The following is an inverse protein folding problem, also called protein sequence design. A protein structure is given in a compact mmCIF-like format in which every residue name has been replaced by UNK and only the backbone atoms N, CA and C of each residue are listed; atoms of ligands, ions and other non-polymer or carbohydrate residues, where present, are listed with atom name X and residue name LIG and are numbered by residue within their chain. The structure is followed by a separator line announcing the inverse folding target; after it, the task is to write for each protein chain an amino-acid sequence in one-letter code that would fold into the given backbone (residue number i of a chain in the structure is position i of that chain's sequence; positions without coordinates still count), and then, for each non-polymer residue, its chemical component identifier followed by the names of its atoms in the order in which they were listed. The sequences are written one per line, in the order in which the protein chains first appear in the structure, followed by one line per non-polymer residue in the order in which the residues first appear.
data_IF_616997215371
#
_entry.id   IF_616997215371
#
_cell.length_a   1.000
_cell.length_b   1.000
_cell.length_c   1.000
_cell.angle_alpha   90.00
_cell.angle_beta   90.00
_cell.angle_gamma   90.00
#
_symmetry.space_group_name_H-M   'P 1'
#
loop_
_entity.id
_entity.type
_entity.pdbx_description
1 polymer ?
#
# COMPACT_ATOMS: atom_id res chain seq x y z
N UNK A 1 16.02 11.15 16.48
CA UNK A 1 16.77 10.91 15.21
C UNK A 1 15.91 10.54 14.27
N UNK A 2 15.65 11.49 13.39
CA UNK A 2 14.19 10.96 12.24
C UNK A 2 15.15 10.53 11.16
N UNK A 3 15.00 9.16 11.18
CA UNK A 3 15.75 8.29 10.01
C UNK A 3 14.96 9.21 9.03
N UNK A 4 15.84 9.43 8.22
CA UNK A 4 15.27 10.13 6.76
C UNK A 4 14.81 8.75 6.14
N UNK A 5 13.63 8.89 5.83
CA UNK A 5 13.20 8.36 4.38
C UNK A 5 13.71 8.81 3.55
N UNK A 6 14.17 7.79 2.63
CA UNK A 6 15.12 7.46 1.21
C UNK A 6 14.21 8.13 0.12
N UNK A 7 15.07 8.98 -1.05
CA UNK A 7 14.19 10.03 -1.48
C UNK A 7 13.15 9.50 -2.37
N UNK A 8 12.01 9.74 -2.07
CA UNK A 8 10.51 9.27 -2.77
C UNK A 8 10.73 10.23 -4.33
N UNK A 9 10.56 9.40 -5.05
CA UNK A 9 10.31 10.00 -6.71
C UNK A 9 8.96 10.96 -6.46
N UNK A 10 9.21 11.91 -7.16
CA UNK A 10 7.58 12.87 -6.53
C UNK A 10 6.67 12.00 -7.07
N UNK A 11 5.45 12.30 -6.91
CA UNK A 11 4.04 11.30 -6.95
C UNK A 11 3.59 12.52 -8.33
N UNK A 12 3.69 11.65 -9.47
CA UNK A 12 2.84 12.25 -10.89
C UNK A 12 1.79 11.69 -10.70
N UNK A 13 0.67 11.98 -12.23
CA UNK A 13 -0.70 11.75 -12.78
C UNK A 13 -0.23 10.36 -13.06
N UNK A 14 -0.85 9.03 -12.67
CA UNK A 14 -0.80 7.94 -12.60
C UNK A 14 -0.92 7.33 -14.26
N UNK A 15 0.35 6.81 -14.91
CA UNK A 15 -0.17 6.32 -16.34
C UNK A 15 0.95 4.78 -16.33
N UNK A 16 0.28 4.21 -17.22
CA UNK A 16 0.66 2.51 -17.16
C UNK A 16 2.53 2.63 -17.38
N UNK A 17 2.62 3.67 -18.06
CA UNK A 17 4.61 3.92 -18.55
C UNK A 17 5.09 4.18 -17.31
N UNK A 18 4.49 4.92 -16.54
CA UNK A 18 5.20 5.61 -15.13
C UNK A 18 5.00 4.09 -14.48
N UNK A 19 4.19 3.32 -14.08
CA UNK A 19 3.88 2.46 -13.15
C UNK A 19 5.06 1.26 -13.43
N UNK A 20 5.12 0.91 -15.16
CA UNK A 20 6.26 -0.14 -15.73
C UNK A 20 7.68 0.68 -14.97
N UNK A 21 7.90 1.71 -15.22
CA UNK A 21 9.46 2.35 -14.63
C UNK A 21 9.03 1.81 -13.13
N UNK A 22 8.46 1.90 -11.90
CA UNK A 22 8.50 1.67 -10.67
C UNK A 22 8.31 -0.21 -10.46
N UNK A 23 7.51 -0.91 -11.35
CA UNK A 23 7.61 -2.23 -11.28
C UNK A 23 8.74 -2.93 -11.95
N UNK A 24 9.43 -2.31 -12.88
CA UNK A 24 11.22 -2.63 -13.07
C UNK A 24 12.38 -2.36 -11.92
N UNK A 25 12.20 -0.96 -11.44
CA UNK A 25 13.03 -1.02 -10.00
C UNK A 25 12.66 -1.71 -9.08
N UNK A 26 11.40 -1.51 -8.59
CA UNK A 26 11.36 -2.41 -7.24
C UNK A 26 11.77 -3.67 -6.95
N UNK A 27 12.34 -3.73 -5.57
CA UNK A 27 12.86 -4.51 -4.93
C UNK A 27 12.07 -5.65 -4.21
N UNK A 28 10.98 -5.02 -4.01
CA UNK A 28 9.75 -5.45 -3.24
C UNK A 28 8.21 -5.25 -4.08
N UNK A 29 7.53 -6.02 -3.85
CA UNK A 29 6.10 -6.41 -4.38
C UNK A 29 5.86 -4.73 -4.35
N UNK A 30 4.58 -4.78 -5.76
CA UNK A 30 4.04 -3.41 -5.97
C UNK A 30 2.75 -4.35 -6.17
N UNK A 31 1.78 -3.80 -4.92
CA UNK A 31 0.37 -4.63 -4.72
C UNK A 31 -0.84 -3.97 -5.61
N UNK A 32 -1.23 -4.64 -5.91
CA UNK A 32 -2.59 -4.41 -5.97
C UNK A 32 -3.95 -5.41 -5.76
N UNK A 33 -4.82 -4.87 -5.65
CA UNK A 33 -6.08 -5.19 -5.41
C UNK A 33 -6.38 -5.82 -6.71
N UNK A 34 -7.01 -7.27 -7.11
CA UNK A 34 -7.17 -8.12 -8.00
C UNK A 34 -8.18 -8.82 -7.79
N UNK A 35 -9.69 -9.25 -8.48
CA UNK A 35 -10.07 -7.89 -9.24
C UNK A 35 -9.95 -6.61 -8.35
N UNK A 36 -10.17 -5.73 -8.94
CA UNK A 36 -10.38 -4.08 -8.06
C UNK A 36 -11.44 -4.29 -7.62
N UNK A 37 -11.62 -3.78 -6.24
CA UNK A 37 -13.31 -3.76 -6.01
C UNK A 37 -14.37 -2.76 -6.72
N UNK A 38 -14.89 -3.01 -7.07
CA UNK A 38 -16.04 -2.34 -8.20
C UNK A 38 -16.00 -0.68 -7.84
N UNK A 39 -16.09 -0.52 -8.88
CA UNK A 39 -16.05 1.55 -8.85
C UNK A 39 -14.35 2.05 -8.43
N UNK A 40 -13.90 1.25 -7.81
CA UNK A 40 -12.43 2.03 -7.36
C UNK A 40 -11.07 2.10 -8.97
N UNK A 41 -10.50 2.94 -8.80
CA UNK A 41 -9.39 3.78 -9.71
C UNK A 41 -8.01 3.42 -9.23
N UNK A 42 -7.04 3.53 -9.81
CA UNK A 42 -5.52 3.65 -9.29
C UNK A 42 -5.19 4.99 -9.69
N UNK A 43 -4.87 5.90 -8.34
CA UNK A 43 -5.18 7.19 -8.33
C UNK A 43 -3.29 7.81 -8.34
N UNK A 44 -2.77 6.84 -8.38
CA UNK A 44 -1.06 7.05 -8.22
C UNK A 44 -0.22 6.01 -7.12
N UNK A 45 1.29 6.24 -7.51
CA UNK A 45 1.95 5.40 -7.13
C UNK A 45 2.97 5.99 -6.96
N UNK A 46 4.34 6.01 -5.50
CA UNK A 46 5.70 6.09 -5.20
C UNK A 46 6.32 5.02 -4.97
N UNK A 47 7.61 5.55 -5.09
CA UNK A 47 8.67 4.35 -5.12
C UNK A 47 9.70 4.92 -3.96
N UNK A 48 10.13 4.60 -3.00
CA UNK A 48 11.37 5.69 -2.27
C UNK A 48 12.66 4.01 -2.42
N UNK A 49 13.95 5.25 -2.70
CA UNK A 49 15.35 4.19 -2.91
C UNK A 49 15.68 5.10 -3.53
N UNK A 50 17.02 4.88 -3.65
CA UNK A 50 18.10 5.72 -4.65
C UNK A 50 18.38 4.46 -5.85
N UNK A 51 19.39 5.33 -7.02
CA UNK A 51 19.85 4.68 -8.03
C UNK A 51 20.71 3.50 -7.78
N UNK A 52 21.68 3.64 -6.65
CA UNK A 52 22.42 2.48 -6.16
C UNK A 52 21.57 0.94 -5.14
N UNK A 53 21.07 1.25 -4.91
CA UNK A 53 19.84 0.52 -4.17
C UNK A 53 18.13 0.06 -4.67
N UNK A 54 17.99 0.69 -5.37
CA UNK A 54 16.77 0.58 -6.23
C UNK A 54 15.96 0.95 -5.52
N UNK A 55 14.63 0.67 -5.11
CA UNK A 55 13.52 0.95 -5.00
C UNK A 55 13.20 -0.05 -3.94
N UNK A 56 13.10 0.29 -2.65
CA UNK A 56 12.93 -0.50 -1.43
C UNK A 56 11.36 -0.61 -0.85
N UNK A 57 10.91 0.70 -1.21
CA UNK A 57 9.77 0.54 -0.86
C UNK A 57 9.03 1.51 -2.18
N UNK A 58 7.36 0.82 -1.79
CA UNK A 58 6.22 0.97 -3.32
C UNK A 58 4.87 1.41 -2.06
N UNK A 59 4.48 2.50 -2.68
CA UNK A 59 2.94 2.63 -2.48
C UNK A 59 2.17 3.25 -3.70
N UNK A 60 1.21 2.01 -3.61
CA UNK A 60 -0.34 2.31 -4.59
C UNK A 60 -0.90 2.41 -4.21
N UNK A 61 -1.61 3.78 -4.56
CA UNK A 61 -2.93 4.46 -4.11
C UNK A 61 -4.16 4.27 -5.06
N UNK A 62 -5.39 4.13 -4.41
CA UNK A 62 -6.25 3.66 -4.94
C UNK A 62 -7.37 4.67 -4.50
N UNK A 63 -8.37 5.07 -4.92
CA UNK A 63 -9.85 5.81 -4.79
C UNK A 63 -11.22 5.12 -5.61
N UNK A 64 -12.14 5.30 -4.60
CA UNK A 64 -13.32 4.45 -4.83
C UNK A 64 -14.48 4.77 -3.97
N UNK A 65 -15.79 4.09 -3.97
CA UNK A 65 -16.66 3.90 -2.94
C UNK A 65 -16.70 3.36 -1.94
N UNK A 66 -16.93 3.81 -0.70
CA UNK A 66 -16.73 3.38 0.58
C UNK A 66 -17.72 2.76 0.18
N UNK A 67 -17.87 1.08 1.55
CA UNK A 67 -19.10 0.47 1.29
C UNK A 67 -19.66 0.95 2.05
N UNK A 68 -19.92 1.64 2.84
CA UNK A 68 -20.57 2.52 4.06
C UNK A 68 -21.41 4.00 3.61
N UNK A 69 -20.88 4.03 2.69
CA UNK A 69 -21.18 5.40 1.01
C UNK A 69 -20.26 6.60 2.03
N UNK A 70 -20.31 6.99 0.79
CA UNK A 70 -18.99 8.81 0.20
C UNK A 70 -17.97 7.89 -0.08
N UNK A 71 -17.07 8.87 -0.46
CA UNK A 71 -15.62 8.29 -0.98
C UNK A 71 -14.80 7.66 -0.14
N UNK A 72 -13.87 7.01 -0.64
CA UNK A 72 -12.72 6.42 0.14
C UNK A 72 -11.42 6.49 -1.02
N UNK A 73 -10.49 6.35 0.14
CA UNK A 73 -9.21 6.24 -0.39
C UNK A 73 -8.37 5.27 0.48
N UNK A 74 -7.48 4.52 -0.58
CA UNK A 74 -6.55 3.23 0.18
C UNK A 74 -5.31 3.48 -0.36
N UNK A 75 -4.33 3.41 0.36
CA UNK A 75 -2.68 2.53 0.23
C UNK A 75 -2.53 1.67 0.51
N UNK A 76 -1.59 0.57 -0.83
CA UNK A 76 -0.91 -0.25 -0.27
C UNK A 76 0.34 -0.08 -0.64
N UNK A 77 1.00 -0.63 0.77
CA UNK A 77 2.72 -0.26 0.60
C UNK A 77 3.11 -1.70 1.12
N UNK A 78 4.41 -1.64 0.28
CA UNK A 78 5.79 -2.47 0.30
C UNK A 78 6.73 -2.07 0.75
N UNK A 79 7.41 -2.21 2.16
CA UNK A 79 8.33 -2.21 2.42
C UNK A 79 9.27 -3.12 2.84
N UNK A 80 10.75 -3.02 2.63
CA UNK A 80 11.98 -3.47 3.48
C UNK A 80 11.65 -2.90 4.58
N UNK A 81 12.17 -3.59 5.87
CA UNK A 81 11.70 -3.38 7.52
C UNK A 81 13.26 -2.13 7.30
N UNK A 82 12.93 -1.11 8.21
CA UNK A 82 13.33 -0.15 8.63
C UNK A 82 13.21 0.88 7.28
N UNK A 83 12.75 1.35 5.98
CA UNK A 83 12.69 2.23 5.07
C UNK A 83 11.82 3.37 6.04
N UNK A 84 10.77 3.08 6.51
CA UNK A 84 9.60 4.30 7.24
C UNK A 84 8.54 4.78 6.06
N UNK A 85 8.34 4.14 4.75
CA UNK A 85 7.58 4.82 3.94
C UNK A 85 6.10 4.37 4.38
N UNK A 86 5.73 3.51 4.74
CA UNK A 86 4.70 2.87 5.48
C UNK A 86 4.13 4.08 6.83
N UNK A 87 4.95 3.42 8.05
CA UNK A 87 4.68 4.43 8.93
C UNK A 87 4.88 6.17 8.46
N UNK A 88 5.33 6.73 7.73
CA UNK A 88 5.35 7.75 7.18
C UNK A 88 4.21 8.47 6.35
N UNK A 89 3.40 7.43 5.85
CA UNK A 89 2.34 7.67 5.00
C UNK A 89 1.30 7.57 6.14
N UNK A 90 1.45 6.71 7.01
CA UNK A 90 0.27 6.23 8.07
C UNK A 90 0.31 7.57 8.99
N UNK A 91 1.15 8.35 9.26
CA UNK A 91 1.40 9.70 10.08
C UNK A 91 1.70 8.82 11.59
N UNK A 92 2.57 7.62 11.44
CA UNK A 92 2.81 7.31 12.95
C UNK A 92 4.40 7.34 12.71
N UNK A 93 4.91 7.72 14.35
CA UNK A 93 6.43 7.38 14.34
C UNK A 93 7.01 6.32 14.01
N UNK A 94 8.56 6.55 13.81
CA UNK A 94 9.27 5.60 13.43
C UNK A 94 9.43 4.82 12.09
N UNK A 95 10.10 3.85 12.19
CA UNK A 95 10.26 3.31 10.63
C UNK A 95 9.22 1.98 10.45
N UNK A 96 8.99 1.49 11.35
CA UNK A 96 8.27 0.30 11.31
C UNK A 96 7.11 0.29 12.58
N UNK A 97 6.65 -0.70 12.52
CA UNK A 97 4.63 -0.34 12.92
C UNK A 97 4.95 -0.33 14.52
N UNK A 98 6.10 -0.84 15.10
CA UNK A 98 6.34 -0.62 16.55
C UNK A 98 6.50 -2.41 17.44
N UNK A 99 6.95 -1.97 18.50
CA UNK A 99 6.80 -3.14 19.34
C UNK A 99 5.39 -3.77 19.62
N UNK A 100 5.07 -5.23 19.60
CA UNK A 100 3.74 -5.85 20.19
C UNK A 100 2.49 -5.40 18.98
N UNK A 101 2.73 -4.73 17.73
CA UNK A 101 1.55 -4.53 16.77
C UNK A 101 1.07 -6.19 16.80
N UNK A 102 1.74 -6.97 16.59
CA UNK A 102 1.07 -8.33 16.77
C UNK A 102 0.75 -9.34 17.82
N UNK A 103 1.14 -8.92 18.57
CA UNK A 103 0.58 -9.02 20.36
C UNK A 103 -0.86 -9.36 20.27
N UNK A 104 -1.98 -9.02 19.55
CA UNK A 104 -2.97 -9.75 19.54
C UNK A 104 -3.44 -10.29 18.37
N UNK A 105 -4.72 -11.01 17.89
CA UNK A 105 -4.93 -11.80 17.23
C UNK A 105 -5.16 -10.96 15.89
N UNK A 106 -4.97 -11.28 14.75
CA UNK A 106 -5.19 -10.60 13.53
C UNK A 106 -6.76 -10.07 13.79
N UNK A 107 -6.79 -9.10 13.33
CA UNK A 107 -8.06 -8.06 13.08
C UNK A 107 -8.53 -8.21 11.09
N UNK A 108 -7.34 -8.56 10.16
CA UNK A 108 -7.69 -8.58 8.19
C UNK A 108 -6.63 -9.54 7.96
N UNK A 109 -6.85 -10.04 6.57
CA UNK A 109 -6.38 -10.82 5.91
C UNK A 109 -5.94 -10.52 4.70
N UNK A 110 -5.09 -10.68 4.17
CA UNK A 110 -4.21 -10.05 2.69
C UNK A 110 -4.29 -11.44 1.90
N UNK A 111 -4.71 -12.07 0.96
CA UNK A 111 -4.91 -13.17 0.08
C UNK A 111 -3.79 -12.96 -1.59
N UNK A 112 -2.94 -13.53 -1.30
CA UNK A 112 -1.72 -13.67 -2.13
C UNK A 112 -1.46 -15.28 -2.51
N UNK A 113 -1.59 -14.91 -3.77
CA UNK A 113 -1.70 -16.35 -4.54
C UNK A 113 -2.49 -17.82 -3.63
N UNK A 114 -2.37 -18.32 -3.48
CA UNK A 114 -3.05 -18.95 -2.28
C UNK A 114 -2.75 -19.34 -0.77
N UNK A 115 -2.03 -18.05 -0.49
CA UNK A 115 -2.00 -17.86 0.78
C UNK A 115 -2.25 -16.75 1.82
N UNK A 116 -2.89 -17.02 2.85
CA UNK A 116 -3.71 -15.45 3.29
C UNK A 116 -2.37 -15.40 3.98
N UNK A 117 -2.40 -14.02 4.17
CA UNK A 117 -1.69 -13.48 5.36
C UNK A 117 -1.92 -12.74 5.86
N UNK A 118 -1.74 -12.42 7.73
CA UNK A 118 -2.76 -11.54 8.95
C UNK A 118 -2.07 -10.15 9.25
N UNK A 119 -2.94 -9.18 9.11
CA UNK A 119 -3.16 -7.96 9.40
C UNK A 119 -3.41 -7.86 10.98
N UNK A 120 -2.83 -6.88 11.37
CA UNK A 120 -3.32 -6.35 12.04
C UNK A 120 -3.99 -4.47 12.40
N UNK A 121 -4.67 -4.64 12.97
CA UNK A 121 -5.02 -2.84 12.96
C UNK A 121 -4.00 -2.29 14.19
N UNK A 122 -3.43 -1.17 13.14
CA UNK A 122 -2.94 0.20 14.29
C UNK A 122 -3.59 1.33 14.65
N UNK A 123 -4.35 1.58 15.89
CA UNK A 123 -5.36 2.72 16.04
C UNK A 123 -4.84 3.88 15.47
N UNK A 124 -5.74 4.68 15.17
CA UNK A 124 -5.13 6.10 14.55
C UNK A 124 -6.61 6.72 14.34
N UNK A 125 -6.69 8.03 14.38
CA UNK A 125 -8.56 8.76 14.25
C UNK A 125 -8.07 9.06 12.70
N UNK A 126 -9.71 8.74 12.26
CA UNK A 126 -9.85 9.22 10.74
C UNK A 126 -9.27 8.43 9.95
N UNK A 127 -8.49 7.20 10.36
CA UNK A 127 -8.13 6.00 8.90
C UNK A 127 -8.04 4.80 9.55
N UNK A 128 -7.98 3.77 8.74
CA UNK A 128 -7.54 2.63 9.31
C UNK A 128 -6.71 2.27 8.77
N UNK A 129 -5.73 1.51 9.62
CA UNK A 129 -4.12 1.12 9.26
C UNK A 129 -3.94 -0.33 9.75
N UNK A 130 -3.78 -1.19 8.85
CA UNK A 130 -3.27 -2.62 8.63
C UNK A 130 -1.86 -2.85 8.09
N UNK A 131 -1.38 -3.87 9.36
CA UNK A 131 -0.08 -4.20 9.08
C UNK A 131 0.45 -5.41 9.21
N UNK A 132 0.87 -6.34 8.51
CA UNK A 132 1.88 -7.34 8.23
C UNK A 132 2.46 -7.72 7.39
N UNK A 133 2.98 -8.55 7.28
CA UNK A 133 4.37 -9.41 6.58
C UNK A 133 4.28 -10.13 5.50
N UNK A 134 4.38 -10.16 4.35
CA UNK A 134 3.75 -10.79 3.21
C UNK A 134 5.75 -11.00 2.22
N UNK A 135 5.84 -12.13 2.45
CA UNK A 135 7.18 -12.10 1.25
C UNK A 135 8.62 -11.48 2.04
N UNK A 136 8.53 -11.16 2.87
CA UNK A 136 9.87 -10.95 4.07
C UNK A 136 9.75 -9.52 4.10
N UNK A 137 8.71 -8.50 4.06
CA UNK A 137 8.45 -7.16 3.08
C UNK A 137 7.20 -6.46 4.35
N UNK A 138 7.39 -5.51 5.00
CA UNK A 138 6.06 -5.15 5.15
C UNK A 138 4.86 -4.77 4.61
N UNK A 139 4.02 -5.26 4.33
CA UNK A 139 2.51 -4.56 3.99
C UNK A 139 1.47 -3.92 4.39
N UNK A 140 1.38 -2.23 4.33
CA UNK A 140 0.71 -1.94 4.91
C UNK A 140 -0.67 -1.35 3.93
N UNK A 141 -1.77 -1.29 4.80
CA UNK A 141 -3.06 -0.85 4.45
C UNK A 141 -3.46 0.31 4.97
N UNK A 142 -3.52 1.53 4.46
CA UNK A 142 -3.92 2.57 5.11
C UNK A 142 -5.38 3.07 4.38
N UNK A 143 -6.43 3.13 4.92
CA UNK A 143 -7.82 3.81 4.46
C UNK A 143 -8.26 4.57 4.81
N UNK A 144 -8.85 5.58 4.29
CA UNK A 144 -9.75 6.59 4.58
C UNK A 144 -11.39 7.13 4.03
N UNK A 145 -12.23 6.74 4.95
CA UNK A 145 -12.24 7.53 6.52
C UNK A 145 -11.74 5.78 6.64
N UNK A 146 -12.10 5.51 8.18
CA UNK A 146 -11.60 4.62 8.94
C UNK A 146 -12.39 3.49 8.73
N UNK A 147 -13.76 4.04 8.40
CA UNK A 147 -14.93 2.88 8.00
C UNK A 147 -14.93 2.52 6.67
N UNK A 148 -13.77 2.75 5.81
CA UNK A 148 -13.51 2.24 4.92
C UNK A 148 -12.48 0.90 4.97
N UNK A 149 -12.11 0.62 6.41
CA UNK A 149 -11.77 -0.58 6.92
C UNK A 149 -12.65 -1.82 6.60
N UNK A 150 -13.71 -1.68 6.52
CA UNK A 150 -14.85 -2.66 6.06
C UNK A 150 -14.50 -3.47 4.40
N UNK A 151 -13.73 -2.82 3.94
CA UNK A 151 -13.41 -3.64 2.49
C UNK A 151 -12.32 -5.17 3.05
N UNK A 152 -11.90 -4.32 4.24
CA UNK A 152 -10.88 -5.89 4.86
C UNK A 152 -11.96 -6.96 5.64
N UNK A 153 -13.14 -6.68 5.47
CA UNK A 153 -14.23 -7.90 6.08
C UNK A 153 -13.59 -9.29 5.58
N UNK A 154 -13.61 -9.26 4.56
CA UNK A 154 -13.39 -10.70 3.76
C UNK A 154 -11.88 -10.59 3.24
N UNK A 155 -10.96 -11.79 3.13
CA UNK A 155 -9.90 -11.49 2.31
C UNK A 155 -9.96 -10.69 1.32
N UNK A 156 -8.51 -9.36 1.29
CA UNK A 156 -8.47 -9.09 0.19
C UNK A 156 -7.42 -9.11 -0.74
N UNK A 157 -7.87 -9.67 -1.87
CA UNK A 157 -6.99 -10.41 -2.85
C UNK A 157 -5.95 -9.71 -3.78
N UNK A 158 -4.43 -9.83 -3.43
CA UNK A 158 -3.47 -8.71 -3.60
C UNK A 158 -2.72 -9.60 -4.87
N UNK A 159 -2.42 -9.03 -5.61
CA UNK A 159 -1.43 -9.22 -7.00
C UNK A 159 0.01 -8.12 -7.13
N UNK A 160 0.59 -9.40 -7.35
CA UNK A 160 1.75 -8.31 -7.22
C UNK A 160 2.40 -7.92 -8.88
N UNK A 161 2.60 -6.42 -8.91
CA UNK A 161 2.69 -5.69 -10.44
C UNK A 161 3.66 -6.32 -11.20
N UNK A 162 4.80 -7.04 -10.48
CA UNK A 162 6.04 -7.05 -10.78
C UNK A 162 5.93 -8.82 -11.49
N UNK A 163 4.64 -9.51 -12.02
CA UNK A 163 4.68 -10.85 -12.27
C UNK A 163 4.35 -10.49 -13.48
N UNK A 164 5.35 -10.79 -14.48
CA UNK A 164 5.68 -10.52 -15.95
C UNK A 164 4.26 -11.58 -16.76
N UNK A 165 3.63 -12.56 -16.36
CA UNK A 165 2.98 -13.69 -16.88
C UNK A 165 1.59 -12.92 -16.95
N UNK A 166 1.39 -11.59 -16.08
CA UNK A 166 0.06 -10.95 -16.04
C UNK A 166 -0.08 -9.19 -16.77
N UNK A 167 -0.92 -9.39 -17.43
CA UNK A 167 -1.26 -8.20 -17.89
C UNK A 167 -2.48 -7.76 -17.53
N UNK A 168 -2.14 -6.28 -16.68
CA UNK A 168 -3.62 -5.29 -16.30
C UNK A 168 -3.77 -4.20 -17.33
N UNK A 169 -5.08 -4.49 -17.20
CA UNK A 169 -5.68 -3.08 -18.08
C UNK A 169 -6.14 -2.61 -16.94
N UNK A 170 -5.96 -1.24 -16.36
CA UNK A 170 -5.68 -0.52 -15.11
C UNK A 170 -6.54 0.57 -15.42
N UNK A 171 -7.64 0.99 -14.66
CA UNK A 171 -8.51 2.59 -14.56
C UNK A 171 -7.32 3.45 -13.78
N UNK A 172 -7.23 4.38 -14.32
CA UNK A 172 -6.47 5.69 -13.73
C UNK A 172 -7.75 6.63 -13.13
N UNK A 173 -7.33 6.96 -12.15
CA UNK A 173 -8.06 8.53 -12.09
C UNK A 173 -7.04 9.79 -11.36
N UNK A 174 -7.80 10.66 -11.05
CA UNK A 174 -6.94 12.14 -10.50
C UNK A 174 -6.06 11.29 -9.39
N UNK A 175 -4.64 12.23 -9.76
CA UNK A 175 -3.60 12.37 -8.45
C UNK A 175 -4.15 12.10 -6.69
N UNK A 176 -4.09 11.07 -6.56
CA UNK A 176 -4.49 11.17 -5.00
C UNK A 176 -3.37 12.18 -4.00
N UNK A 177 -4.46 12.67 -2.99
CA UNK A 177 -3.77 13.53 -2.34
C UNK A 177 -3.16 13.13 -1.22
N UNK A 178 -3.25 11.86 -0.93
CA UNK A 178 -2.36 11.44 0.07
C UNK A 178 -0.78 10.54 -0.33
N UNK A 179 -0.66 10.81 -1.56
CA UNK A 179 0.45 10.74 -2.09
C UNK A 179 1.59 12.11 -1.84
N UNK A 180 3.04 12.26 -1.89
CA UNK A 180 3.44 13.41 -1.37
C UNK A 180 3.65 13.91 -2.67
N UNK A 181 3.71 15.57 -3.05
CA UNK A 181 4.04 15.78 -4.53
C UNK A 181 5.63 16.28 -4.72
#
# INVERSE_FOLDING_TARGET
VHGEIHPLFPAKRPTMEGLQVLVRQAKVPVWLPWPLPSGWLVSGFVGAGDERTGTLASAVALSGPNPLGGPAEMLIIAEEPGVGLGAGLAGLPGPDPGDGFAASQPHATVKVAHHEAPLWLVESDGKAIFVGEVSASWVWLVLWPDTAGTLLVEPLPLRDLRDPEQEFDLPFGALSPRLPA
#
